data_IF_219048532635
#
_entry.id   IF_219048532635
#
_cell.length_a   1.000
_cell.length_b   1.000
_cell.length_c   1.000
_cell.angle_alpha   90.00
_cell.angle_beta   90.00
_cell.angle_gamma   90.00
#
_symmetry.space_group_name_H-M   'P 1'
#
loop_
_entity.id
_entity.type
_entity.pdbx_description
1 polymer ?
#
# COMPACT_ATOMS: atom_id res chain seq x y z
N UNK A 1 23.82 73.22 -4.14
CA UNK A 1 24.79 72.55 -3.15
C UNK A 1 24.07 71.91 -2.75
N UNK A 2 23.56 71.25 -2.32
CA UNK A 2 24.84 69.27 -2.22
C UNK A 2 23.75 69.10 -0.40
N UNK A 3 23.11 67.65 -0.34
CA UNK A 3 23.75 66.77 -0.47
C UNK A 3 22.46 65.43 -0.36
N UNK A 4 22.48 64.85 -0.79
CA UNK A 4 21.36 63.73 -0.83
C UNK A 4 21.45 62.60 0.70
N UNK A 5 20.16 61.83 0.70
CA UNK A 5 20.69 60.61 1.21
C UNK A 5 20.34 59.87 2.83
N UNK A 6 19.37 59.90 3.42
CA UNK A 6 19.63 58.33 3.45
C UNK A 6 18.39 57.23 4.11
N UNK A 7 18.33 56.63 3.41
CA UNK A 7 17.43 55.31 3.69
C UNK A 7 18.50 53.59 3.90
N UNK A 8 18.17 53.55 4.66
CA UNK A 8 19.35 52.14 4.94
C UNK A 8 17.70 51.09 5.52
N UNK A 9 17.60 50.07 4.80
CA UNK A 9 17.45 49.02 4.59
C UNK A 9 17.38 48.16 6.05
N UNK A 10 16.66 47.82 6.98
CA UNK A 10 16.65 46.55 7.81
C UNK A 10 16.59 45.77 7.09
N UNK A 11 17.52 44.94 6.95
CA UNK A 11 16.95 43.46 6.39
C UNK A 11 16.51 42.65 7.37
N UNK A 12 15.78 41.75 7.11
CA UNK A 12 15.77 40.92 8.14
C UNK A 12 15.93 39.49 7.67
N UNK A 13 17.27 39.32 8.63
CA UNK A 13 17.45 38.16 8.62
C UNK A 13 17.05 36.87 9.33
N UNK A 14 15.92 35.89 8.65
CA UNK A 14 15.18 35.14 8.78
C UNK A 14 16.34 33.40 8.62
N UNK A 15 16.92 33.73 10.14
CA UNK A 15 17.44 32.14 10.17
C UNK A 15 16.43 30.62 10.37
N UNK A 16 16.00 30.50 9.54
CA UNK A 16 15.70 29.14 9.37
C UNK A 16 16.27 28.39 10.11
N UNK A 17 16.05 27.47 11.05
CA UNK A 17 16.64 26.56 11.84
C UNK A 17 16.59 25.29 11.11
N UNK A 18 17.07 24.55 9.67
CA UNK A 18 16.80 23.47 9.57
C UNK A 18 17.05 22.31 10.71
N UNK A 19 16.32 21.85 10.87
CA UNK A 19 16.81 20.94 12.26
C UNK A 19 17.75 19.47 11.13
N UNK A 20 18.85 19.56 12.06
CA UNK A 20 19.70 18.74 10.86
C UNK A 20 18.57 17.18 11.50
N UNK A 21 18.15 16.42 10.15
CA UNK A 21 17.42 15.39 9.89
C UNK A 21 18.50 14.50 10.04
N UNK A 22 18.60 13.87 11.44
CA UNK A 22 19.72 12.74 11.86
C UNK A 22 19.43 11.69 10.94
N UNK A 23 19.99 11.34 9.66
CA UNK A 23 19.52 10.65 8.91
C UNK A 23 19.31 9.22 9.58
N UNK A 24 18.14 8.77 10.12
CA UNK A 24 17.99 7.25 11.17
C UNK A 24 18.82 6.26 9.81
N UNK A 25 19.42 5.37 10.92
CA UNK A 25 20.41 4.58 9.64
C UNK A 25 19.38 3.17 9.33
N UNK A 26 19.05 3.60 7.73
CA UNK A 26 18.26 2.78 6.84
C UNK A 26 18.83 0.79 7.09
N UNK A 27 17.96 0.53 6.82
CA UNK A 27 18.53 -1.01 6.63
C UNK A 27 17.36 -1.48 5.62
N UNK A 28 18.33 -2.63 4.72
CA UNK A 28 17.20 -3.12 3.75
C UNK A 28 15.95 -4.05 4.40
N UNK A 29 14.81 -3.55 3.84
CA UNK A 29 13.76 -4.87 4.16
C UNK A 29 13.78 -5.80 3.47
N UNK A 30 13.07 -5.16 2.70
CA UNK A 30 12.79 -6.49 1.33
C UNK A 30 13.53 -6.25 0.06
N UNK A 31 13.93 -7.23 -0.47
CA UNK A 31 14.53 -7.01 -1.91
C UNK A 31 14.37 -8.17 -2.50
N UNK A 32 14.03 -8.22 -3.60
CA UNK A 32 14.03 -9.22 -4.94
C UNK A 32 15.20 -8.97 -6.14
N UNK A 33 15.81 -9.81 -6.56
CA UNK A 33 17.08 -9.96 -7.66
C UNK A 33 16.19 -9.86 -8.74
N UNK A 34 14.87 -9.83 -9.79
CA UNK A 34 14.47 -9.56 -10.42
C UNK A 34 13.14 -9.60 -10.29
N UNK A 35 12.21 -9.28 -11.52
CA UNK A 35 11.08 -8.85 -11.08
C UNK A 35 10.03 -10.15 -11.40
N UNK A 36 9.01 -10.23 -11.22
CA UNK A 36 7.91 -11.22 -11.83
C UNK A 36 7.60 -11.98 -12.87
N UNK A 37 8.05 -12.68 -13.12
CA UNK A 37 7.84 -13.84 -14.53
C UNK A 37 6.38 -12.96 -15.31
N UNK A 38 7.08 -12.48 -16.45
CA UNK A 38 6.46 -11.81 -17.66
C UNK A 38 6.32 -10.65 -17.37
N UNK A 39 6.80 -9.86 -16.47
CA UNK A 39 7.04 -7.94 -16.42
C UNK A 39 8.84 -7.78 -16.50
N UNK A 40 9.00 -6.58 -17.40
CA UNK A 40 9.99 -6.25 -17.81
C UNK A 40 9.91 -4.45 -17.13
N UNK A 41 11.02 -4.12 -16.70
CA UNK A 41 11.51 -2.81 -15.95
C UNK A 41 11.40 -1.96 -17.41
N UNK A 42 9.95 -1.01 -17.50
CA UNK A 42 9.73 -0.03 -18.66
C UNK A 42 10.70 1.12 -18.80
N UNK A 43 10.54 2.04 -17.76
CA UNK A 43 11.17 3.40 -17.60
C UNK A 43 11.09 3.78 -15.80
N UNK A 44 11.92 4.90 -16.01
CA UNK A 44 11.67 5.51 -14.25
C UNK A 44 10.36 5.84 -14.01
N UNK A 45 9.64 6.00 -13.29
CA UNK A 45 7.86 6.06 -12.51
C UNK A 45 9.01 7.82 -12.41
N UNK A 46 7.66 8.52 -12.80
CA UNK A 46 7.80 10.44 -12.60
C UNK A 46 7.36 10.25 -11.31
N UNK A 47 8.07 11.32 -10.63
CA UNK A 47 8.63 11.77 -9.68
C UNK A 47 7.32 12.53 -9.14
N UNK A 48 6.54 12.82 -9.83
CA UNK A 48 5.41 13.26 -9.46
C UNK A 48 4.12 12.43 -9.27
N UNK A 49 3.90 11.09 -9.56
CA UNK A 49 2.64 10.31 -10.08
C UNK A 49 2.61 9.85 -8.54
N UNK A 50 1.32 10.39 -7.87
CA UNK A 50 0.63 9.59 -6.41
C UNK A 50 1.14 8.09 -6.70
N UNK A 51 1.26 7.47 -5.42
CA UNK A 51 1.47 6.04 -4.87
C UNK A 51 0.63 5.69 -3.90
N UNK A 52 -0.46 5.21 -4.17
CA UNK A 52 -1.22 4.85 -2.67
C UNK A 52 -0.26 3.49 -2.28
N UNK A 53 0.57 3.72 -1.19
CA UNK A 53 1.25 2.88 0.00
C UNK A 53 0.47 2.13 1.16
N UNK A 54 0.23 1.26 1.05
CA UNK A 54 -0.27 0.68 2.24
C UNK A 54 1.09 -0.56 3.20
N UNK A 55 0.97 -0.02 4.72
CA UNK A 55 1.98 -0.29 5.70
C UNK A 55 1.19 -1.46 6.57
N UNK A 56 1.62 -2.46 6.72
CA UNK A 56 1.88 -4.13 7.13
C UNK A 56 2.26 -3.55 8.60
N UNK A 57 1.35 -3.45 9.85
CA UNK A 57 1.96 -3.53 10.80
C UNK A 57 2.01 -4.78 11.41
N UNK A 58 2.98 -4.70 12.22
CA UNK A 58 3.38 -5.76 13.27
C UNK A 58 2.53 -5.83 14.22
N UNK A 59 1.85 -7.15 14.05
CA UNK A 59 0.61 -7.66 14.97
C UNK A 59 1.46 -8.27 16.28
N UNK A 60 0.15 -8.60 17.32
CA UNK A 60 0.33 -8.31 18.14
C UNK A 60 0.71 -9.62 18.67
N UNK A 61 0.26 -10.74 18.76
CA UNK A 61 0.29 -12.13 19.09
C UNK A 61 -0.05 -13.75 18.04
N UNK A 62 0.55 -13.55 17.22
CA UNK A 62 0.44 -14.06 15.71
C UNK A 62 0.63 -15.48 16.06
N UNK A 63 1.23 -15.75 17.01
CA UNK A 63 1.75 -17.39 17.83
C UNK A 63 0.64 -17.85 18.45
N UNK A 64 -0.28 -16.79 18.89
CA UNK A 64 -1.35 -17.20 19.71
C UNK A 64 -2.72 -17.21 18.62
N UNK A 65 -2.56 -15.99 18.17
CA UNK A 65 -3.54 -16.48 16.86
C UNK A 65 -3.58 -17.80 16.10
N UNK A 66 -2.13 -18.43 15.87
CA UNK A 66 -1.95 -19.51 15.08
C UNK A 66 -1.98 -20.91 15.71
N UNK A 67 -1.78 -20.55 17.28
CA UNK A 67 -2.79 -21.78 18.50
C UNK A 67 -4.33 -21.86 18.13
N UNK A 68 -4.79 -20.78 18.16
CA UNK A 68 -6.32 -20.46 18.15
C UNK A 68 -6.79 -21.66 17.53
N UNK A 69 -6.22 -20.76 16.01
CA UNK A 69 -6.76 -21.30 14.98
C UNK A 69 -6.72 -23.10 14.66
N UNK A 70 -5.89 -23.54 15.44
CA UNK A 70 -5.05 -24.98 15.16
C UNK A 70 -6.25 -25.56 16.05
N UNK A 71 -6.44 -25.40 17.14
CA UNK A 71 -7.65 -25.81 18.27
C UNK A 71 -8.56 -25.83 18.01
N UNK A 72 -8.91 -24.82 16.93
CA UNK A 72 -10.66 -24.84 16.86
C UNK A 72 -10.81 -25.71 15.40
N UNK A 73 -9.39 -26.06 14.77
CA UNK A 73 -9.52 -26.85 13.60
C UNK A 73 -9.67 -27.95 13.38
N UNK A 74 -9.10 -28.59 14.51
CA UNK A 74 -8.46 -30.27 15.09
C UNK A 74 -9.43 -30.83 15.23
N UNK A 75 -10.15 -31.74 14.95
CA UNK A 75 -11.23 -32.52 14.80
C UNK A 75 -11.46 -33.52 16.29
N UNK A 76 -10.11 -33.46 16.92
CA UNK A 76 -9.73 -34.07 17.90
C UNK A 76 -9.84 -33.11 19.04
N UNK A 77 -9.87 -31.62 19.30
CA UNK A 77 -9.83 -30.68 19.80
C UNK A 77 -11.26 -30.33 20.80
N UNK A 78 -11.16 -30.40 21.82
CA UNK A 78 -12.71 -29.78 22.43
C UNK A 78 -13.32 -28.63 22.24
N UNK A 79 -12.28 -27.62 21.68
CA UNK A 79 -12.98 -26.40 21.09
C UNK A 79 -12.87 -26.74 19.61
N UNK A 80 -13.33 -27.53 18.66
CA UNK A 80 -13.33 -27.93 17.09
C UNK A 80 -14.90 -27.14 16.86
N UNK A 81 -14.80 -26.64 15.64
CA UNK A 81 -15.57 -25.88 15.17
C UNK A 81 -16.45 -24.34 15.78
N UNK A 82 -15.27 -24.06 17.08
CA UNK A 82 -15.80 -23.34 17.74
C UNK A 82 -14.87 -22.01 17.30
N UNK A 83 -15.36 -21.41 16.46
CA UNK A 83 -14.33 -20.17 15.49
C UNK A 83 -14.22 -18.52 16.29
N UNK A 84 -13.09 -18.36 16.36
CA UNK A 84 -13.00 -16.67 16.94
C UNK A 84 -13.82 -15.87 16.70
N UNK A 85 -14.29 -15.09 17.41
CA UNK A 85 -15.51 -13.73 17.23
C UNK A 85 -13.79 -12.76 16.33
N UNK A 86 -15.07 -11.80 15.73
CA UNK A 86 -14.23 -10.65 15.48
C UNK A 86 -12.92 -9.90 16.55
N UNK A 87 -13.40 -9.59 17.45
CA UNK A 87 -13.60 -9.04 18.75
C UNK A 87 -12.35 -9.91 19.35
N UNK A 88 -12.41 -11.53 19.40
CA UNK A 88 -11.58 -11.84 19.71
C UNK A 88 -9.84 -12.45 18.59
N UNK A 89 -10.17 -11.89 17.55
CA UNK A 89 -9.10 -11.86 16.64
C UNK A 89 -8.33 -10.59 17.04
N UNK A 90 -9.08 -9.35 16.87
CA UNK A 90 -8.92 -8.14 17.30
C UNK A 90 -7.55 -8.29 18.40
N UNK A 91 -8.28 -8.64 19.63
CA UNK A 91 -7.08 -8.93 20.65
C UNK A 91 -5.78 -9.76 20.29
N UNK A 92 -5.34 -10.60 19.33
CA UNK A 92 -4.25 -10.73 18.59
C UNK A 92 -3.71 -10.18 17.67
N UNK A 93 -4.39 -9.84 16.87
CA UNK A 93 -3.94 -8.85 15.73
C UNK A 93 -3.53 -7.70 15.92
N UNK A 94 -4.37 -6.83 16.41
CA UNK A 94 -4.20 -5.47 16.96
C UNK A 94 -2.89 -4.94 17.22
N UNK A 95 -2.24 -4.13 16.44
CA UNK A 95 -0.73 -3.97 16.74
C UNK A 95 -0.37 -2.97 18.32
N UNK A 96 0.37 -3.55 18.77
CA UNK A 96 0.92 -2.44 19.98
C UNK A 96 0.59 -1.05 20.14
N UNK A 97 0.33 -0.53 21.16
CA UNK A 97 0.71 1.15 21.46
C UNK A 97 1.96 1.45 20.87
N UNK A 98 2.97 1.03 21.20
CA UNK A 98 4.29 1.09 20.96
C UNK A 98 4.46 1.25 19.24
N UNK A 99 4.22 -0.09 18.76
CA UNK A 99 4.66 0.13 17.15
C UNK A 99 3.96 1.02 16.73
N UNK A 100 2.40 1.35 17.15
CA UNK A 100 1.38 2.87 16.41
C UNK A 100 2.07 3.93 16.55
N UNK A 101 2.74 4.25 17.79
CA UNK A 101 3.01 5.47 17.71
C UNK A 101 4.76 5.64 17.54
N UNK A 102 5.35 4.50 16.97
CA UNK A 102 6.85 4.75 16.58
C UNK A 102 6.51 4.63 15.29
N UNK A 103 5.30 4.14 14.37
CA UNK A 103 5.05 4.12 13.19
C UNK A 103 4.53 5.78 12.84
N UNK A 104 3.53 6.21 13.60
CA UNK A 104 2.80 7.60 13.26
C UNK A 104 3.83 8.72 13.60
N UNK A 105 4.95 8.59 14.34
CA UNK A 105 5.99 9.68 14.49
C UNK A 105 6.86 9.91 13.49
N UNK A 106 7.06 8.51 12.84
CA UNK A 106 7.72 8.59 11.75
C UNK A 106 7.37 9.12 10.35
N UNK A 107 5.94 8.74 10.26
CA UNK A 107 5.22 9.46 9.32
C UNK A 107 4.97 10.62 9.40
N UNK A 108 5.03 11.07 10.59
CA UNK A 108 4.65 12.71 10.70
C UNK A 108 6.15 13.66 10.54
N UNK A 109 7.37 12.98 10.73
CA UNK A 109 8.41 13.40 10.62
C UNK A 109 8.59 13.65 8.91
N UNK A 110 8.14 12.99 8.47
CA UNK A 110 8.46 12.77 6.55
C UNK A 110 6.81 13.56 5.96
N UNK A 111 6.12 14.66 7.15
CA UNK A 111 4.87 15.08 6.69
C UNK A 111 3.64 14.49 5.92
N UNK A 112 3.77 12.83 6.48
CA UNK A 112 3.00 12.21 5.86
C UNK A 112 1.54 11.70 6.64
N UNK A 113 0.01 11.88 5.93
CA UNK A 113 -0.59 11.34 6.94
C UNK A 113 -1.20 10.29 5.93
N UNK A 114 -1.27 9.20 7.41
CA UNK A 114 -1.91 7.54 7.11
C UNK A 114 -3.57 7.87 7.41
N UNK A 115 -4.44 6.86 7.08
CA UNK A 115 -5.63 6.33 7.50
C UNK A 115 -5.43 4.80 8.06
N UNK A 116 -6.20 4.52 9.21
CA UNK A 116 -6.35 2.87 8.94
C UNK A 116 -7.88 2.51 7.85
N UNK A 117 -7.09 1.70 6.98
CA UNK A 117 -7.72 0.90 6.41
C UNK A 117 -8.80 -0.31 6.64
N UNK A 118 -8.01 -1.20 7.98
CA UNK A 118 -8.40 -1.88 8.31
C UNK A 118 -9.40 -1.57 9.87
N UNK A 119 -10.22 -2.45 10.38
CA UNK A 119 -11.02 -2.16 11.69
C UNK A 119 -9.91 -2.32 12.62
N UNK A 120 -8.82 -3.34 12.87
CA UNK A 120 -8.03 -3.79 13.76
C UNK A 120 -6.77 -3.04 13.71
N UNK A 121 -6.38 -1.75 12.91
CA UNK A 121 -5.36 -1.30 12.65
C UNK A 121 -4.33 -1.61 12.40
N UNK A 122 -4.63 -2.69 11.75
CA UNK A 122 -2.95 -3.52 11.52
C UNK A 122 -2.49 -3.26 9.89
N UNK A 123 -3.20 -2.40 9.35
CA UNK A 123 -3.11 -1.82 7.83
C UNK A 123 -3.28 0.00 7.94
N UNK A 124 -2.13 0.40 7.33
CA UNK A 124 -2.30 2.09 6.91
C UNK A 124 -1.94 2.17 5.51
N UNK A 125 -2.91 3.10 4.97
CA UNK A 125 -2.87 3.71 3.60
C UNK A 125 -2.11 5.01 3.79
N UNK A 126 -1.14 5.70 3.18
CA UNK A 126 -0.48 6.69 2.95
C UNK A 126 -0.27 6.68 1.11
N UNK A 127 -0.81 8.49 0.86
CA UNK A 127 -0.75 8.68 -0.62
C UNK A 127 0.35 9.58 -0.47
N UNK A 128 1.48 9.40 -1.19
CA UNK A 128 2.23 10.30 -1.35
C UNK A 128 2.82 9.82 -3.30
N UNK A 129 3.67 10.95 -3.62
CA UNK A 129 4.24 11.18 -4.52
C UNK A 129 5.53 9.77 -4.94
N UNK A 130 5.71 9.64 -6.32
CA UNK A 130 7.53 8.34 -6.13
C UNK A 130 8.53 9.38 -5.59
N UNK A 131 8.65 10.72 -5.86
CA UNK A 131 9.99 10.89 -4.94
C UNK A 131 10.22 11.35 -3.66
N UNK A 132 9.00 11.15 -3.01
CA UNK A 132 8.60 11.52 -1.72
C UNK A 132 8.63 9.51 -1.16
N UNK A 133 7.90 8.97 -1.78
CA UNK A 133 8.33 7.47 -1.80
C UNK A 133 9.48 6.88 -1.74
N UNK A 134 10.72 6.90 -2.52
CA UNK A 134 11.96 7.09 -2.86
C UNK A 134 12.76 7.32 -1.71
N UNK A 135 12.62 8.71 -1.15
CA UNK A 135 13.34 9.87 0.03
C UNK A 135 12.92 8.48 1.15
N UNK A 136 11.63 8.41 1.57
CA UNK A 136 10.71 7.71 3.06
C UNK A 136 11.61 6.36 2.85
N UNK A 137 11.95 5.37 1.85
CA UNK A 137 11.76 4.12 1.75
C UNK A 137 13.93 3.78 1.58
N UNK A 138 14.03 4.61 0.66
CA UNK A 138 15.28 4.75 0.06
C UNK A 138 15.34 3.78 -1.15
N UNK A 139 14.39 3.92 -1.72
CA UNK A 139 14.08 3.04 -3.09
C UNK A 139 13.92 3.59 -4.02
N UNK A 140 13.90 2.57 -5.36
CA UNK A 140 13.93 2.86 -6.80
C UNK A 140 12.45 2.59 -7.38
N UNK A 141 11.41 3.73 -7.39
CA UNK A 141 10.19 3.11 -8.53
C UNK A 141 10.49 2.90 -9.65
N UNK A 142 9.76 2.16 -10.23
CA UNK A 142 10.02 2.34 -11.84
C UNK A 142 8.87 1.47 -12.26
N UNK A 143 8.57 1.69 -13.62
CA UNK A 143 7.18 1.52 -14.23
C UNK A 143 7.58 -0.18 -15.18
N UNK A 144 7.01 -0.92 -14.85
CA UNK A 144 7.51 -2.70 -15.16
C UNK A 144 5.57 -2.96 -15.88
N UNK A 145 6.15 -3.20 -17.01
CA UNK A 145 5.01 -4.10 -17.94
C UNK A 145 4.84 -5.10 -18.07
N UNK A 146 3.71 -5.65 -17.79
CA UNK A 146 3.63 -7.01 -18.14
C UNK A 146 3.32 -7.57 -19.86
N UNK A 147 4.28 -8.16 -20.06
CA UNK A 147 4.69 -8.71 -21.60
C UNK A 147 3.54 -8.99 -22.31
N UNK A 148 2.67 -10.32 -21.78
CA UNK A 148 1.38 -10.52 -22.64
C UNK A 148 0.31 -9.56 -22.33
N UNK A 149 -0.16 -8.49 -21.63
CA UNK A 149 -0.85 -7.94 -21.06
C UNK A 149 -0.96 -6.49 -21.40
N UNK A 150 0.19 -5.99 -21.97
CA UNK A 150 0.66 -4.43 -21.71
C UNK A 150 0.34 -4.06 -20.48
N UNK A 151 -0.22 -4.63 -19.77
CA UNK A 151 -0.57 -3.55 -18.56
C UNK A 151 0.75 -3.30 -17.28
N UNK A 152 1.11 -2.01 -17.28
CA UNK A 152 1.51 -1.44 -16.48
C UNK A 152 2.05 -0.71 -15.20
N UNK A 153 2.77 -1.26 -14.27
CA UNK A 153 2.44 -0.79 -12.99
C UNK A 153 3.84 -0.15 -12.01
N UNK A 154 3.76 0.40 -11.10
CA UNK A 154 4.89 1.50 -10.26
C UNK A 154 5.15 0.60 -9.00
N UNK A 155 6.39 0.05 -9.51
CA UNK A 155 6.96 -1.07 -8.47
C UNK A 155 8.67 -0.50 -8.11
N UNK A 156 9.04 -1.36 -6.82
CA UNK A 156 10.53 -1.24 -7.02
C UNK A 156 10.83 -2.35 -6.24
N UNK A 157 12.17 -3.25 -6.78
CA UNK A 157 12.85 -4.48 -6.26
C UNK A 157 13.58 -4.23 -5.20
N UNK A 158 13.55 -2.91 -4.69
CA UNK A 158 14.19 -3.42 -2.81
C UNK A 158 13.78 -2.03 -2.48
N UNK A 159 13.73 -2.04 -1.49
CA UNK A 159 13.48 -0.65 -0.55
C UNK A 159 13.99 -1.34 0.93
N UNK A 160 14.68 0.47 1.77
CA UNK A 160 14.87 0.13 3.10
C UNK A 160 13.83 0.61 3.94
N UNK A 161 13.87 0.86 5.56
CA UNK A 161 13.43 0.87 6.35
C UNK A 161 14.42 1.67 7.40
N UNK A 162 13.72 2.80 8.48
CA UNK A 162 14.93 2.96 9.63
C UNK A 162 15.25 1.38 10.27
N UNK A 163 16.19 1.68 10.87
CA UNK A 163 16.78 0.52 11.95
C UNK A 163 15.48 -0.13 12.62
N UNK A 164 15.34 1.08 13.06
CA UNK A 164 14.63 1.25 14.31
C UNK A 164 13.30 0.55 14.15
N UNK A 165 12.41 1.14 12.75
CA UNK A 165 11.14 0.66 12.83
C UNK A 165 10.99 -1.33 12.27
N UNK A 166 12.36 -1.82 12.04
CA UNK A 166 12.33 -3.17 11.68
C UNK A 166 11.42 -4.22 12.53
N UNK A 167 11.40 -4.03 13.47
CA UNK A 167 10.04 -4.75 14.66
C UNK A 167 8.38 -4.44 14.40
N UNK A 168 8.49 -3.08 13.91
CA UNK A 168 7.07 -2.46 14.03
C UNK A 168 6.60 -3.11 12.45
N UNK A 169 7.02 -2.55 11.70
CA UNK A 169 6.59 -2.92 9.95
C UNK A 169 6.93 -4.26 9.41
N UNK A 170 5.68 -4.72 9.01
CA UNK A 170 5.99 -6.43 8.25
C UNK A 170 6.31 -5.80 6.62
N UNK A 171 5.45 -4.92 6.20
CA UNK A 171 5.60 -5.12 4.63
C UNK A 171 5.03 -3.62 3.89
N UNK A 172 5.18 -3.45 3.08
CA UNK A 172 4.78 -2.09 1.95
C UNK A 172 4.33 -2.99 0.91
N UNK A 173 3.11 -2.40 0.71
CA UNK A 173 2.44 -3.05 -0.46
C UNK A 173 1.72 -1.65 -1.38
N UNK A 174 1.87 -1.91 -2.77
CA UNK A 174 2.46 -2.92 -3.71
C UNK A 174 3.67 -2.67 -4.04
N UNK A 175 4.86 -2.61 -3.41
CA UNK A 175 6.50 -2.66 -3.32
C UNK A 175 6.89 -3.67 -4.32
N UNK A 176 6.93 -4.60 -3.87
CA UNK A 176 7.79 -6.12 -4.72
C UNK A 176 6.29 -6.88 -4.89
N UNK A 177 5.59 -6.28 -4.79
CA UNK A 177 4.18 -7.48 -5.20
C UNK A 177 4.05 -7.05 -6.95
N UNK A 178 3.79 -8.01 -7.86
CA UNK A 178 3.61 -7.63 -8.85
C UNK A 178 2.00 -9.24 -9.43
N UNK A 179 1.29 -8.50 -9.34
CA UNK A 179 -0.38 -8.98 -9.40
C UNK A 179 -0.23 -8.76 -11.19
N UNK A 180 -0.40 -9.95 -11.74
CA UNK A 180 -0.96 -10.20 -13.38
C UNK A 180 -2.46 -9.37 -13.20
N UNK A 181 -2.69 -8.50 -14.22
CA UNK A 181 -4.06 -7.66 -14.39
C UNK A 181 -5.15 -9.16 -14.54
N UNK A 182 -5.88 -9.53 -14.41
CA UNK A 182 -6.79 -10.48 -14.51
C UNK A 182 -7.98 -9.57 -15.29
N UNK A 183 -8.04 -9.91 -16.85
CA UNK A 183 -8.38 -9.38 -17.99
C UNK A 183 -9.91 -9.14 -17.40
N UNK A 184 -10.35 -8.03 -17.33
CA UNK A 184 -12.41 -8.12 -16.77
C UNK A 184 -13.05 -9.03 -17.65
N UNK A 185 -13.60 -10.38 -16.95
CA UNK A 185 -14.57 -11.31 -17.15
C UNK A 185 -15.14 -10.74 -18.07
N UNK A 186 -15.38 -10.50 -19.50
CA UNK A 186 -16.23 -10.00 -20.21
C UNK A 186 -17.82 -11.05 -20.05
N UNK A 187 -18.44 -10.86 -18.99
CA UNK A 187 -19.81 -11.45 -19.22
C UNK A 187 -20.61 -10.62 -20.65
N UNK A 188 -19.97 -11.15 -21.59
CA UNK A 188 -21.07 -10.99 -22.45
C UNK A 188 -22.15 -12.16 -22.73
N UNK A 189 -23.23 -12.55 -21.55
CA UNK A 189 -24.43 -12.56 -21.85
C UNK A 189 -25.18 -12.07 -22.41
N UNK A 190 -25.14 -11.66 -23.74
CA UNK A 190 -25.63 -10.95 -24.76
C UNK A 190 -26.80 -11.87 -25.15
N UNK A 191 -28.20 -11.47 -24.58
CA UNK A 191 -29.15 -11.61 -24.32
C UNK A 191 -30.14 -11.20 -25.76
N UNK A 192 -29.11 -12.15 -26.88
CA UNK A 192 -29.87 -12.08 -28.46
C UNK A 192 -30.90 -12.94 -28.30
N UNK A 193 -31.67 -13.75 -27.44
CA UNK A 193 -32.61 -14.88 -27.51
C UNK A 193 -33.77 -13.72 -27.22
N UNK A 194 -34.93 -13.19 -27.49
CA UNK A 194 -35.85 -12.64 -27.49
C UNK A 194 -36.48 -11.39 -29.03
N UNK A 195 -36.61 -11.66 -29.78
CA UNK A 195 -36.57 -11.31 -31.20
C UNK A 195 -37.02 -12.21 -31.90
N UNK A 196 -36.42 -12.84 -32.44
CA UNK A 196 -37.02 -14.50 -33.01
C UNK A 196 -38.34 -15.30 -32.50
N UNK A 197 -38.70 -14.93 -31.05
CA UNK A 197 -39.58 -15.63 -30.99
C UNK A 197 -40.43 -14.96 -31.20
N UNK A 198 -41.48 -13.37 -31.07
CA UNK A 198 -42.29 -12.98 -31.87
C UNK A 198 -42.80 -13.16 -33.20
N UNK A 199 -41.99 -13.60 -33.81
CA UNK A 199 -42.11 -13.98 -35.31
C UNK A 199 -43.14 -15.28 -35.82
N UNK A 200 -42.60 -16.28 -34.91
CA UNK A 200 -43.23 -17.34 -35.01
C UNK A 200 -44.69 -17.54 -34.80
N UNK A 201 -45.17 -17.20 -33.50
CA UNK A 201 -46.52 -16.95 -33.00
C UNK A 201 -47.82 -16.13 -33.75
N UNK A 202 -47.27 -15.27 -34.68
CA UNK A 202 -47.95 -14.38 -35.52
C UNK A 202 -48.72 -15.13 -36.55
N UNK A 203 -47.99 -16.45 -37.43
CA UNK A 203 -48.85 -16.88 -38.65
C UNK A 203 -50.28 -18.58 -38.27
N UNK A 204 -50.20 -18.86 -37.20
CA UNK A 204 -51.55 -19.15 -36.68
C UNK A 204 -52.39 -18.67 -36.41
N UNK A 205 -53.17 -17.51 -36.58
CA UNK A 205 -54.44 -16.98 -36.64
C UNK A 205 -55.30 -16.09 -37.96
N UNK A 206 -55.16 -16.67 -38.50
CA UNK A 206 -55.74 -16.69 -39.91
C UNK A 206 -56.39 -17.77 -40.80
N UNK A 207 -57.83 -18.34 -39.94
CA UNK A 207 -58.16 -19.13 -40.88
C UNK A 207 -59.73 -19.34 -39.70
#
# INVERSE_FOLDING_TARGET
MMILSASFLSSLLLLAAAKPMGRRAMTVHESRAEPARGFVKSSVAPASKELTLRISLKQNDMSGLEKALYEVSDPASALYGQHLTPEEVAAFVKPTAETLSAVSEWLSENDISSAAVTPFGDMLEIKIPVSQANDLLSAEFAVFTHVESGSTSVRTLEYSIPAALKDHINFFHPTLSFTRPVAPSVSAFTVTCLVSFKILMSQHTAA
#
